data_IF_365974225476
#
_entry.id   IF_365974225476
#
_cell.length_a   1.000
_cell.length_b   1.000
_cell.length_c   1.000
_cell.angle_alpha   90.00
_cell.angle_beta   90.00
_cell.angle_gamma   90.00
#
_symmetry.space_group_name_H-M   'P 1'
#
loop_
_entity.id
_entity.type
_entity.pdbx_description
1 polymer ?
#
# COMPACT_ATOMS: atom_id res chain seq x y z
N UNK A 1 23.15 18.54 -7.55
CA UNK A 1 21.97 18.33 -8.46
C UNK A 1 21.72 17.01 -8.69
N UNK A 2 21.44 15.66 -8.04
CA UNK A 2 21.45 14.57 -8.39
C UNK A 2 20.27 13.67 -6.86
N UNK A 3 20.16 14.61 -6.08
CA UNK A 3 19.26 14.09 -5.14
C UNK A 3 17.79 14.47 -5.01
N UNK A 4 17.84 15.36 -5.94
CA UNK A 4 16.42 15.79 -6.15
C UNK A 4 15.66 14.75 -7.16
N UNK A 5 16.08 14.34 -7.95
CA UNK A 5 15.52 13.70 -8.94
C UNK A 5 15.05 12.52 -8.44
N UNK A 6 15.77 11.35 -7.87
CA UNK A 6 15.81 10.50 -7.36
C UNK A 6 14.28 10.68 -6.25
N UNK A 7 14.06 11.31 -5.36
CA UNK A 7 13.32 11.70 -4.94
C UNK A 7 11.92 11.79 -5.67
N UNK A 8 11.65 12.47 -6.64
CA UNK A 8 10.48 13.02 -7.66
C UNK A 8 9.93 11.51 -8.31
N UNK A 9 11.15 10.64 -8.40
CA UNK A 9 10.61 9.21 -9.44
C UNK A 9 10.11 8.26 -8.56
N UNK A 10 10.03 8.66 -7.54
CA UNK A 10 9.50 7.62 -6.55
C UNK A 10 7.80 8.23 -5.67
N UNK A 11 7.82 9.61 -6.25
CA UNK A 11 6.63 10.49 -5.82
C UNK A 11 5.91 9.92 -7.05
N UNK A 12 4.48 9.45 -7.08
CA UNK A 12 3.49 8.84 -8.30
C UNK A 12 3.14 7.50 -8.83
N UNK A 13 3.52 6.37 -7.71
CA UNK A 13 3.13 5.35 -7.80
C UNK A 13 1.82 4.72 -7.74
N UNK A 14 1.83 5.85 -6.97
CA UNK A 14 -0.04 5.22 -6.02
C UNK A 14 -0.64 6.42 -6.55
N UNK A 15 -1.78 6.53 -7.60
CA UNK A 15 -2.42 7.76 -7.76
C UNK A 15 -3.55 8.34 -6.89
N UNK A 16 -3.82 9.36 -7.02
CA UNK A 16 -4.63 10.07 -5.86
C UNK A 16 -5.47 9.51 -5.87
N UNK A 17 -6.48 9.67 -4.88
CA UNK A 17 -8.49 8.74 -5.55
C UNK A 17 -9.02 10.08 -5.67
N UNK A 18 -9.24 10.10 -7.03
CA UNK A 18 -10.88 11.20 -6.98
C UNK A 18 -11.96 10.31 -7.95
N UNK A 19 -12.38 9.06 -7.61
CA UNK A 19 -13.72 8.62 -7.51
C UNK A 19 -14.22 8.89 -6.57
N UNK A 20 -15.43 9.19 -6.43
CA UNK A 20 -16.28 9.87 -5.67
C UNK A 20 -16.84 8.72 -4.17
N UNK A 21 -16.35 7.74 -4.77
CA UNK A 21 -16.89 6.67 -3.67
C UNK A 21 -15.45 6.45 -2.78
N UNK A 22 -14.34 7.14 -3.14
CA UNK A 22 -13.07 7.30 -2.67
C UNK A 22 -13.44 7.85 -0.74
N UNK A 23 -14.22 8.99 -0.60
CA UNK A 23 -14.87 9.42 0.46
C UNK A 23 -15.46 8.54 1.56
N UNK A 24 -15.85 7.47 1.01
CA UNK A 24 -16.01 5.73 1.99
C UNK A 24 -15.24 5.12 2.21
N UNK A 25 -13.58 5.08 1.70
CA UNK A 25 -12.89 4.14 2.27
C UNK A 25 -11.40 5.15 3.14
N UNK A 26 -11.39 4.69 4.20
CA UNK A 26 -10.96 5.26 5.42
C UNK A 26 -9.56 4.52 5.22
N UNK A 27 -8.12 5.37 4.60
CA UNK A 27 -7.01 4.79 4.93
C UNK A 27 -6.30 5.89 4.90
N UNK A 28 -4.16 5.15 5.29
CA UNK A 28 -3.98 6.81 5.44
C UNK A 28 -3.67 7.60 4.61
N UNK A 29 -2.94 8.66 4.74
CA UNK A 29 -2.88 9.61 3.47
C UNK A 29 -1.74 8.89 2.90
N UNK A 30 -1.21 9.42 1.81
CA UNK A 30 0.29 8.71 0.88
C UNK A 30 1.01 9.18 1.70
N UNK A 31 0.83 10.57 2.22
CA UNK A 31 2.34 11.23 2.49
C UNK A 31 2.98 10.74 3.97
N UNK A 32 2.33 9.34 4.43
CA UNK A 32 2.99 8.97 5.53
C UNK A 32 3.49 7.47 5.05
N UNK A 33 3.43 7.30 4.05
CA UNK A 33 4.05 5.79 2.72
C UNK A 33 4.75 6.06 2.11
N UNK A 34 5.94 5.83 2.05
CA UNK A 34 7.22 5.61 1.05
C UNK A 34 7.25 4.78 0.36
N UNK A 35 7.11 4.88 -0.98
CA UNK A 35 6.39 3.71 -1.81
C UNK A 35 7.70 3.40 -2.80
N UNK A 36 8.37 2.58 -3.12
CA UNK A 36 9.73 2.24 -4.02
C UNK A 36 9.67 1.54 -4.79
N UNK A 37 10.13 1.18 -6.08
CA UNK A 37 9.95 0.22 -7.38
C UNK A 37 9.94 -1.28 -6.39
N UNK A 38 10.48 -1.69 -5.31
CA UNK A 38 10.67 -3.17 -4.51
C UNK A 38 10.26 -2.88 -3.20
N UNK A 39 9.64 -1.92 -2.51
CA UNK A 39 9.44 -2.00 -1.37
C UNK A 39 8.56 -0.74 -0.84
N UNK A 40 8.01 -0.80 0.41
CA UNK A 40 7.12 0.35 1.03
C UNK A 40 7.62 0.07 2.28
N UNK A 41 7.78 1.48 2.93
CA UNK A 41 8.18 1.99 3.88
C UNK A 41 7.49 2.86 4.86
N UNK A 42 6.77 2.08 5.76
CA UNK A 42 6.00 2.68 6.72
C UNK A 42 5.94 2.93 8.41
N UNK A 43 5.33 3.83 8.82
CA UNK A 43 5.30 3.41 10.25
C UNK A 43 4.17 2.46 10.59
N UNK A 44 4.34 1.91 11.92
CA UNK A 44 3.60 0.72 12.55
C UNK A 44 1.96 1.50 12.54
N UNK A 45 2.01 2.48 12.65
CA UNK A 45 0.66 3.08 13.29
C UNK A 45 -0.05 3.06 11.89
N UNK A 46 0.62 3.65 10.77
CA UNK A 46 0.24 3.99 9.66
C UNK A 46 -0.24 2.38 9.02
N UNK A 47 0.86 1.39 9.15
CA UNK A 47 0.26 -0.03 9.03
C UNK A 47 -1.03 -0.29 9.51
N UNK A 48 -1.63 0.31 10.79
CA UNK A 48 -2.45 -0.55 11.25
C UNK A 48 -3.60 -0.11 10.90
N UNK A 49 -3.89 0.88 10.11
CA UNK A 49 -4.81 2.18 9.27
C UNK A 49 -5.10 1.57 8.36
N UNK A 50 -4.43 0.83 7.58
CA UNK A 50 -4.51 0.30 6.25
C UNK A 50 -5.67 -1.16 6.87
N UNK A 51 -6.56 -1.23 5.91
CA UNK A 51 -7.41 -2.33 6.34
C UNK A 51 -7.31 -3.64 5.45
N UNK A 52 -7.31 -4.66 6.32
CA UNK A 52 -6.56 -5.91 5.81
C UNK A 52 -7.40 -6.73 4.48
N UNK A 53 -6.85 -7.42 3.64
CA UNK A 53 -7.76 -8.30 2.96
C UNK A 53 -6.49 -9.23 2.64
N UNK A 54 -6.42 -10.11 3.71
CA UNK A 54 -5.18 -11.45 3.19
C UNK A 54 -5.97 -12.66 2.20
N UNK A 55 -7.11 -12.65 2.65
CA UNK A 55 -7.98 -13.57 1.56
C UNK A 55 -9.04 -13.43 0.59
N UNK A 56 -9.10 -12.00 0.49
CA UNK A 56 -10.20 -11.42 -0.38
C UNK A 56 -9.53 -10.29 -0.70
N UNK A 57 -10.10 -9.82 -2.17
CA UNK A 57 -9.83 -8.50 -2.82
C UNK A 57 -10.89 -7.48 -2.10
N UNK A 58 -10.69 -6.16 -2.10
CA UNK A 58 -11.78 -4.93 -1.58
C UNK A 58 -12.56 -4.62 -3.12
N UNK A 59 -14.00 -4.53 -2.77
CA UNK A 59 -14.79 -4.27 -3.37
C UNK A 59 -14.45 -2.51 -4.06
N UNK A 60 -15.70 -2.15 -4.44
CA UNK A 60 -15.57 -0.65 -5.57
C UNK A 60 -14.14 -0.75 -5.69
N UNK A 61 -13.63 -0.76 -6.69
CA UNK A 61 -12.51 -0.72 -7.33
C UNK A 61 -12.29 0.87 -7.84
N UNK A 62 -11.11 1.17 -7.78
CA UNK A 62 -11.05 2.84 -8.27
C UNK A 62 -9.42 2.82 -7.79
N UNK A 63 -8.87 3.70 -8.71
CA UNK A 63 -7.23 4.00 -8.44
C UNK A 63 -7.17 4.94 -7.30
N UNK A 64 -5.70 3.94 -6.40
CA UNK A 64 -4.99 5.15 -5.52
C UNK A 64 -5.70 4.39 -3.88
N UNK A 65 -6.94 3.25 -4.16
CA UNK A 65 -7.36 2.66 -3.12
C UNK A 65 -6.20 1.52 -2.51
N UNK A 66 -5.91 1.77 -1.10
CA UNK A 66 -5.08 1.03 -0.71
C UNK A 66 -5.46 0.02 0.45
N UNK A 67 -4.49 -1.43 1.09
CA UNK A 67 -4.96 -1.92 1.40
C UNK A 67 -3.57 -2.82 1.97
N UNK A 68 -3.74 -3.36 3.27
CA UNK A 68 -2.69 -4.50 3.27
C UNK A 68 -3.38 -5.79 3.43
N UNK A 69 -2.00 -6.81 2.54
CA UNK A 69 -2.44 -8.09 2.63
C UNK A 69 -1.47 -8.90 3.13
N UNK A 70 -1.69 -10.23 3.78
CA UNK A 70 -0.39 -10.97 4.57
C UNK A 70 -0.60 -12.40 3.36
N UNK A 71 0.60 -12.98 2.62
CA UNK A 71 0.20 -14.73 2.20
C UNK A 71 0.48 -15.51 3.26
N UNK A 72 -0.56 -16.72 3.88
CA UNK A 72 0.29 -17.39 4.55
C UNK A 72 -1.11 -17.06 5.95
N UNK A 73 -1.73 -17.56 6.30
CA UNK A 73 -2.18 -17.40 7.82
C UNK A 73 -1.12 -17.86 8.62
N UNK A 74 -0.46 -17.75 10.09
CA UNK A 74 0.23 -18.04 10.66
C UNK A 74 -0.08 -19.30 10.77
N UNK A 75 0.40 -20.25 11.06
CA UNK A 75 -0.57 -21.91 11.77
C UNK A 75 -0.03 -21.44 12.92
N UNK A 76 -0.31 -22.62 14.30
CA UNK A 76 0.07 -22.91 15.35
C UNK A 76 1.58 -22.86 15.37
N UNK A 77 2.20 -23.18 14.67
CA UNK A 77 3.21 -24.16 14.13
C UNK A 77 4.93 -22.66 13.95
N UNK A 78 4.16 -21.54 12.92
CA UNK A 78 4.75 -20.99 12.26
C UNK A 78 4.93 -19.52 11.71
N UNK A 79 5.45 -18.55 12.11
CA UNK A 79 5.00 -17.17 11.75
C UNK A 79 4.22 -16.74 10.16
N UNK A 80 3.29 -15.81 10.69
CA UNK A 80 2.44 -15.57 9.49
C UNK A 80 3.48 -14.93 8.69
N UNK A 81 3.02 -14.83 7.14
CA UNK A 81 4.06 -14.03 5.87
C UNK A 81 4.43 -12.50 6.69
N UNK A 82 5.27 -11.71 5.39
CA UNK A 82 5.22 -10.35 5.48
C UNK A 82 3.75 -9.95 5.27
N UNK A 83 3.89 -8.84 5.89
CA UNK A 83 2.97 -7.92 5.36
C UNK A 83 3.33 -7.19 3.85
N UNK A 84 2.15 -6.69 2.76
CA UNK A 84 2.55 -5.99 1.49
C UNK A 84 1.65 -4.89 1.73
N UNK A 85 1.74 -3.96 1.07
CA UNK A 85 1.14 -2.76 0.76
C UNK A 85 0.37 -3.18 -0.67
N UNK A 86 -0.66 -3.18 -1.02
CA UNK A 86 -1.73 -3.26 -1.82
C UNK A 86 -2.27 -1.69 -2.47
N UNK A 87 -2.29 -2.15 -4.10
CA UNK A 87 -3.12 -0.83 -4.28
C UNK A 87 -3.89 -1.04 -6.25
N UNK A 88 -4.67 -0.47 -5.93
CA UNK A 88 -5.55 0.17 -7.20
C UNK A 88 -4.87 1.11 -8.22
N UNK A 89 -4.16 0.43 -9.00
CA UNK A 89 -3.66 1.44 -10.10
C UNK A 89 -3.95 1.15 -11.18
N UNK A 90 -3.56 1.79 -12.42
CA UNK A 90 -4.26 2.63 -14.10
C UNK A 90 -3.55 1.13 -14.53
N UNK A 91 -4.42 0.73 -15.54
CA UNK A 91 -4.25 -0.57 -16.13
C UNK A 91 -4.62 -0.07 -18.06
N UNK A 92 -3.49 -1.05 -18.77
CA UNK A 92 -3.69 -0.40 -20.55
C UNK A 92 -4.96 -0.12 -20.88
N UNK A 93 -5.72 -1.12 -20.48
CA UNK A 93 -7.21 -1.19 -20.71
C UNK A 93 -7.90 -0.26 -19.69
N UNK A 94 -8.98 0.83 -20.20
CA UNK A 94 -9.25 1.80 -19.30
C UNK A 94 -10.82 1.55 -18.47
N UNK A 95 -11.52 -0.02 -18.74
CA UNK A 95 -11.90 -0.81 -17.96
C UNK A 95 -11.56 -1.46 -16.70
N UNK A 96 -10.22 -2.00 -16.64
CA UNK A 96 -9.58 -2.70 -15.44
C UNK A 96 -8.85 -1.95 -14.92
N UNK A 97 -8.60 -2.32 -13.88
CA UNK A 97 -7.46 -1.85 -12.74
C UNK A 97 -6.49 -2.67 -12.58
N UNK A 98 -5.41 -1.95 -12.31
CA UNK A 98 -4.30 -3.34 -12.38
C UNK A 98 -4.18 -3.53 -10.36
N UNK A 99 -4.20 -4.54 -9.88
CA UNK A 99 -3.55 -4.89 -8.31
C UNK A 99 -1.99 -4.80 -8.54
N UNK A 100 -1.40 -3.71 -7.75
CA UNK A 100 -0.34 -3.80 -7.52
C UNK A 100 0.55 -3.83 -6.11
N UNK A 101 1.33 -4.45 -5.73
CA UNK A 101 1.63 -5.28 -4.41
C UNK A 101 3.27 -4.59 -4.04
N UNK A 102 3.45 -4.37 -2.90
CA UNK A 102 5.08 -4.22 -2.38
C UNK A 102 4.89 -5.02 -1.05
N UNK A 103 5.99 -5.32 -0.66
CA UNK A 103 6.57 -5.94 0.74
C UNK A 103 6.48 -4.48 1.97
N UNK A 104 5.89 -4.66 2.70
CA UNK A 104 5.83 -3.70 4.34
C UNK A 104 6.75 -3.91 4.81
N UNK A 105 8.04 -3.20 4.58
CA UNK A 105 9.09 -2.60 5.79
C UNK A 105 8.55 -1.62 6.73
N UNK A 106 8.29 -2.12 8.30
CA UNK A 106 7.95 -1.44 9.11
C UNK A 106 8.64 -0.50 9.59
N UNK A 107 9.04 0.77 10.15
CA UNK A 107 9.97 1.79 10.64
C UNK A 107 9.83 0.51 12.49
N UNK A 108 11.27 0.60 12.56
CA UNK A 108 10.77 0.45 14.19
C UNK A 108 11.12 2.08 14.72
N UNK A 109 10.41 2.32 15.82
CA UNK A 109 10.62 3.52 16.25
C UNK A 109 12.08 2.97 17.35
N UNK A 110 13.26 4.19 17.30
CA UNK A 110 14.22 4.01 18.24
C UNK A 110 13.66 4.65 19.41
N UNK A 111 13.35 3.95 20.78
CA UNK A 111 13.29 3.81 21.86
C UNK A 111 13.95 4.80 22.36
N UNK A 112 14.09 5.87 22.72
CA UNK A 112 14.70 7.12 23.72
C UNK A 112 14.71 6.73 24.97
#
# INVERSE_FOLDING_TARGET
>A
MLIGVIIDMIKGMIPPITDPLGQYWDQPPLTDIAVYNDIAIIEKHTLDRLAEYSTTIPTGAYEGKMWKSRQGHGTPEGPAGPWYLCWYGPHNDPKMLSINRRPIRVLKGTLK
#
